data_IF_025739933311
#
_entry.id   IF_025739933311
#
_cell.length_a   1.000
_cell.length_b   1.000
_cell.length_c   1.000
_cell.angle_alpha   90.00
_cell.angle_beta   90.00
_cell.angle_gamma   90.00
#
_symmetry.space_group_name_H-M   'P 1'
#
loop_
_entity.id
_entity.type
_entity.pdbx_description
1 polymer ?
#
# COMPACT_ATOMS: atom_id res chain seq x y z
N UNK A 1 -5.19 -13.69 -0.94
CA UNK A 1 -4.74 -14.29 -1.75
C UNK A 1 -3.65 -13.82 -1.68
N UNK A 2 -2.37 -14.64 -1.80
CA UNK A 2 -1.06 -14.47 -2.04
C UNK A 2 -0.25 -14.76 -3.12
N UNK A 3 0.46 -13.72 -3.79
CA UNK A 3 1.12 -14.38 -4.95
C UNK A 3 2.95 -13.85 -4.36
N UNK A 4 3.63 -14.84 -4.81
CA UNK A 4 5.23 -14.57 -5.29
C UNK A 4 5.78 -14.35 -6.80
N UNK A 5 6.52 -13.59 -6.56
CA UNK A 5 7.10 -13.35 -7.77
C UNK A 5 8.70 -13.59 -7.81
N UNK A 6 9.32 -13.80 -8.32
CA UNK A 6 10.58 -13.54 -9.29
C UNK A 6 10.99 -12.26 -9.38
N UNK A 7 12.27 -11.69 -9.22
CA UNK A 7 12.78 -10.49 -8.99
C UNK A 7 12.80 -10.15 -10.34
N UNK A 8 13.07 -10.76 -11.88
CA UNK A 8 12.90 -10.40 -13.46
C UNK A 8 11.24 -10.17 -13.36
N UNK A 9 10.52 -10.28 -12.63
CA UNK A 9 8.68 -10.38 -13.09
C UNK A 9 8.80 -8.49 -11.96
N UNK A 10 8.79 -8.29 -11.63
CA UNK A 10 8.82 -7.34 -10.89
C UNK A 10 9.88 -5.86 -11.35
N UNK A 11 10.86 -6.22 -11.17
CA UNK A 11 11.92 -5.21 -12.21
C UNK A 11 11.14 -3.70 -12.34
N UNK A 12 10.80 -4.60 -13.99
CA UNK A 12 9.99 -3.51 -14.80
C UNK A 12 9.55 -2.42 -13.97
N UNK A 13 9.18 -2.43 -12.81
CA UNK A 13 7.70 -1.91 -12.11
C UNK A 13 8.78 -0.79 -10.58
N UNK A 14 10.04 -1.05 -10.98
CA UNK A 14 10.77 -0.11 -10.21
C UNK A 14 10.55 1.11 -10.38
N UNK A 15 10.51 2.17 -10.01
CA UNK A 15 10.50 3.60 -9.72
C UNK A 15 11.95 3.87 -9.76
N UNK A 16 12.78 4.10 -10.95
CA UNK A 16 14.56 4.79 -10.84
C UNK A 16 14.45 5.97 -10.16
N UNK A 17 13.51 6.56 -10.71
CA UNK A 17 13.62 8.30 -10.09
C UNK A 17 13.61 8.01 -8.13
N UNK A 18 12.61 7.53 -7.81
CA UNK A 18 13.08 7.59 -6.49
C UNK A 18 14.46 6.44 -5.83
N UNK A 19 14.98 5.31 -6.61
CA UNK A 19 16.29 5.02 -6.65
C UNK A 19 17.19 5.84 -6.21
N UNK A 20 17.17 6.47 -7.51
CA UNK A 20 17.97 7.79 -7.68
C UNK A 20 17.97 8.76 -6.53
N UNK A 21 16.56 9.30 -6.23
CA UNK A 21 16.79 10.09 -4.60
C UNK A 21 17.30 10.04 -3.87
N UNK A 22 17.34 8.35 -3.23
CA UNK A 22 17.47 7.65 -2.19
C UNK A 22 19.07 7.87 -2.38
N UNK A 23 20.10 7.87 -3.15
CA UNK A 23 21.02 8.00 -3.43
C UNK A 23 22.11 9.62 -3.59
N UNK A 24 20.91 10.77 -3.01
CA UNK A 24 21.49 11.80 -3.73
C UNK A 24 21.78 11.99 -5.36
N UNK A 25 21.62 11.08 -6.30
CA UNK A 25 22.07 11.71 -7.57
C UNK A 25 20.90 12.25 -8.35
N UNK A 26 20.73 13.79 -8.29
CA UNK A 26 19.55 14.23 -9.07
C UNK A 26 19.70 14.33 -10.44
N UNK A 27 18.70 15.07 -10.97
CA UNK A 27 18.63 13.92 -12.64
C UNK A 27 19.64 14.75 -13.77
N UNK A 28 20.15 16.36 -13.06
CA UNK A 28 20.42 16.63 -14.36
C UNK A 28 22.05 16.98 -14.23
N UNK A 29 22.81 16.60 -13.47
CA UNK A 29 24.29 16.81 -13.46
C UNK A 29 25.36 15.54 -13.35
N UNK A 30 24.84 14.53 -13.03
CA UNK A 30 25.62 13.41 -12.55
C UNK A 30 25.38 11.99 -13.45
N UNK A 31 25.17 12.23 -14.59
CA UNK A 31 24.52 11.03 -15.68
C UNK A 31 25.35 10.30 -15.04
N UNK A 32 26.60 10.51 -15.25
CA UNK A 32 27.91 9.05 -15.70
C UNK A 32 27.98 8.17 -14.16
N UNK A 33 27.41 9.05 -13.24
CA UNK A 33 27.20 8.25 -11.58
C UNK A 33 26.11 7.45 -11.36
N UNK A 34 24.81 8.19 -12.66
CA UNK A 34 23.50 7.51 -12.57
C UNK A 34 23.35 6.33 -13.16
N UNK A 35 24.56 6.34 -14.26
CA UNK A 35 25.16 5.42 -15.34
C UNK A 35 25.46 4.20 -14.39
N UNK A 36 26.44 4.79 -13.61
CA UNK A 36 27.23 3.75 -13.03
C UNK A 36 26.23 3.07 -11.38
N UNK A 37 25.81 3.68 -11.31
CA UNK A 37 24.76 3.31 -10.46
C UNK A 37 23.65 2.21 -10.84
N UNK A 38 23.26 2.96 -11.78
CA UNK A 38 22.22 1.75 -12.96
C UNK A 38 22.43 0.29 -13.16
N UNK A 39 23.98 0.32 -13.40
CA UNK A 39 24.92 -0.96 -13.71
C UNK A 39 25.50 -1.71 -12.93
N UNK A 40 25.76 -1.49 -11.52
CA UNK A 40 25.76 -1.58 -10.39
C UNK A 40 24.46 -2.29 -9.73
N UNK A 41 23.26 -0.99 -9.27
CA UNK A 41 22.10 -2.29 -9.65
C UNK A 41 21.42 -3.16 -10.40
N UNK A 42 21.68 -3.15 -11.15
CA UNK A 42 21.37 -4.32 -12.31
C UNK A 42 22.00 -6.08 -12.00
N UNK A 43 23.49 -5.04 -11.89
CA UNK A 43 24.07 -6.34 -11.87
C UNK A 43 23.70 -7.22 -10.53
N UNK A 44 23.38 -5.68 -9.44
CA UNK A 44 22.55 -6.83 -7.73
C UNK A 44 21.52 -7.82 -7.87
N UNK A 45 20.17 -6.91 -8.94
CA UNK A 45 19.30 -7.58 -9.34
C UNK A 45 19.64 -8.99 -10.19
N UNK A 46 19.97 -8.51 -11.54
CA UNK A 46 20.63 -9.94 -11.77
C UNK A 46 21.01 -11.54 -11.14
N UNK A 47 21.83 -11.01 -9.83
CA UNK A 47 22.69 -11.83 -9.44
C UNK A 47 21.45 -12.63 -8.26
N UNK A 48 20.73 -11.50 -8.08
CA UNK A 48 19.55 -12.17 -6.87
C UNK A 48 18.26 -13.05 -7.57
N UNK A 49 18.10 -12.67 -8.64
CA UNK A 49 17.10 -13.28 -9.70
C UNK A 49 17.30 -14.73 -9.51
N UNK A 50 16.13 -15.57 -9.26
CA UNK A 50 16.08 -16.96 -8.78
C UNK A 50 16.51 -17.70 -7.31
N UNK A 51 17.27 -16.62 -6.42
CA UNK A 51 17.45 -16.71 -5.38
C UNK A 51 16.78 -16.15 -4.48
N UNK A 52 15.82 -15.36 -4.36
CA UNK A 52 15.06 -14.44 -3.73
C UNK A 52 13.68 -14.12 -4.61
N UNK A 53 12.97 -13.90 -3.65
CA UNK A 53 11.19 -13.59 -4.40
C UNK A 53 10.77 -12.43 -3.43
N UNK A 54 9.84 -12.30 -4.34
CA UNK A 54 9.11 -10.63 -3.63
C UNK A 54 7.50 -11.52 -3.40
N UNK A 55 7.00 -11.17 -2.59
CA UNK A 55 5.94 -11.79 -2.22
C UNK A 55 5.06 -10.71 -1.75
N UNK A 56 3.05 -10.65 -2.35
CA UNK A 56 1.91 -10.16 -1.69
C UNK A 56 1.19 -10.52 -1.02
N UNK A 57 -0.11 -10.00 -0.49
CA UNK A 57 -1.23 -10.53 -0.19
C UNK A 57 -1.78 -9.45 -0.53
N UNK A 58 -3.13 -9.68 -0.87
CA UNK A 58 -4.74 -9.14 -1.09
C UNK A 58 -5.23 -9.77 -1.15
N UNK A 59 -6.44 -8.59 -0.27
CA UNK A 59 -7.78 -9.54 0.24
C UNK A 59 -8.94 -8.49 0.49
N UNK A 60 -10.01 -8.69 -1.04
CA UNK A 60 -11.14 -7.78 -0.91
C UNK A 60 -12.08 -7.88 -0.36
N UNK A 61 -13.16 -7.03 0.37
CA UNK A 61 -13.55 -6.64 1.16
C UNK A 61 -14.57 -5.93 1.23
N UNK A 62 -16.06 -5.99 1.34
CA UNK A 62 -17.28 -5.77 1.62
C UNK A 62 -16.69 -4.31 2.64
N UNK A 63 -17.28 -2.91 2.07
CA UNK A 63 -16.51 -1.62 2.99
C UNK A 63 -18.04 -0.72 2.96
N UNK A 64 -18.69 -0.35 3.78
CA UNK A 64 -18.97 1.22 4.00
C UNK A 64 -18.30 2.42 4.71
N UNK A 65 -19.11 3.60 4.56
CA UNK A 65 -18.12 4.57 5.21
C UNK A 65 -19.29 4.97 6.55
N UNK A 66 -19.11 5.17 7.38
CA UNK A 66 -19.80 5.48 9.00
C UNK A 66 -19.11 7.11 9.55
N UNK A 67 -19.14 8.02 8.76
CA UNK A 67 -18.37 9.58 8.98
C UNK A 67 -16.99 8.99 8.52
N UNK A 68 -15.95 9.45 9.79
CA UNK A 68 -14.74 8.72 9.32
C UNK A 68 -14.25 7.62 9.78
N UNK A 69 -15.23 7.23 9.69
CA UNK A 69 -14.67 5.34 9.50
C UNK A 69 -15.27 4.92 8.60
N UNK A 70 -14.18 3.85 8.05
CA UNK A 70 -14.49 2.81 7.17
C UNK A 70 -14.84 1.17 7.68
N UNK A 71 -15.87 0.86 7.75
CA UNK A 71 -16.76 -0.37 8.29
C UNK A 71 -16.56 -1.75 7.50
N UNK A 72 -16.22 -2.64 7.79
CA UNK A 72 -15.97 -4.09 7.20
C UNK A 72 -16.64 -5.13 8.34
N UNK A 73 -16.92 -5.77 7.51
CA UNK A 73 -17.20 -7.33 8.20
C UNK A 73 -16.26 -7.60 9.34
N UNK A 74 -16.82 -7.41 10.60
CA UNK A 74 -15.75 -7.77 11.74
C UNK A 74 -14.76 -6.45 12.17
N UNK A 75 -14.58 -5.66 11.29
CA UNK A 75 -13.59 -4.80 11.40
C UNK A 75 -14.16 -3.23 11.37
N UNK A 76 -12.99 -2.34 12.32
CA UNK A 76 -13.59 -1.13 11.55
C UNK A 76 -12.51 -0.72 11.66
N UNK A 77 -12.22 0.40 10.63
CA UNK A 77 -11.00 1.52 10.24
C UNK A 77 -11.04 2.69 10.47
N UNK A 78 -10.93 3.19 11.21
CA UNK A 78 -11.29 4.62 11.71
C UNK A 78 -9.90 5.62 11.00
N UNK A 79 -10.49 6.66 10.10
CA UNK A 79 -9.52 7.42 9.04
C UNK A 79 -9.69 9.25 10.04
N UNK A 80 -8.47 9.61 9.48
CA UNK A 80 -8.08 10.63 9.70
C UNK A 80 -8.54 11.63 9.09
N UNK A 81 -9.15 12.83 9.07
CA UNK A 81 -9.67 13.24 8.23
C UNK A 81 -8.67 14.84 7.98
N UNK A 82 -8.26 15.25 6.47
CA UNK A 82 -7.61 16.20 6.30
C UNK A 82 -7.79 18.04 6.91
N UNK A 83 -7.04 18.34 7.75
CA UNK A 83 -7.01 19.89 8.25
C UNK A 83 -6.41 20.55 7.62
N UNK A 84 -6.83 22.08 7.79
CA UNK A 84 -6.69 23.50 7.02
C UNK A 84 -6.76 23.42 5.52
N UNK A 85 -7.42 22.56 5.06
CA UNK A 85 -7.69 23.05 3.30
C UNK A 85 -8.86 23.89 3.15
N UNK A 86 -8.44 25.04 2.38
CA UNK A 86 -9.23 26.21 2.07
C UNK A 86 -10.60 25.37 1.61
N UNK A 87 -10.61 24.75 0.46
CA UNK A 87 -12.18 24.47 -0.50
C UNK A 87 -12.43 23.11 0.13
N UNK A 88 -11.85 21.73 0.54
CA UNK A 88 -12.74 20.34 1.05
C UNK A 88 -11.06 19.74 1.89
N UNK A 89 -11.92 19.40 2.88
CA UNK A 89 -11.85 18.35 3.68
C UNK A 89 -11.56 16.65 3.53
N UNK A 90 -10.41 15.78 3.09
CA UNK A 90 -10.48 14.78 2.71
C UNK A 90 -10.43 13.66 3.47
N UNK A 91 -11.13 13.06 3.33
CA UNK A 91 -10.40 11.29 4.58
C UNK A 91 -10.97 10.53 3.71
N UNK A 92 -10.02 9.16 3.56
CA UNK A 92 -9.88 8.20 2.79
C UNK A 92 -11.59 7.60 2.80
N UNK A 93 -12.12 7.87 3.98
CA UNK A 93 -13.76 7.35 4.15
C UNK A 93 -14.65 8.17 2.95
N UNK A 94 -14.49 9.03 2.49
CA UNK A 94 -15.13 9.71 1.37
C UNK A 94 -15.28 9.22 0.35
N UNK A 95 -14.09 7.89 -0.08
CA UNK A 95 -14.64 7.35 -1.40
C UNK A 95 -14.63 5.95 -1.18
N UNK A 96 -15.60 5.56 -0.40
CA UNK A 96 -16.57 4.80 0.40
C UNK A 96 -17.99 4.99 0.27
N UNK A 97 -18.78 3.92 -0.17
CA UNK A 97 -20.41 4.52 0.13
C UNK A 97 -20.36 4.28 1.40
N UNK A 98 -21.46 5.48 1.99
CA UNK A 98 -21.92 5.91 3.06
C UNK A 98 -22.93 4.54 3.59
N UNK A 99 -22.96 4.45 4.82
CA UNK A 99 -24.30 3.25 5.34
C UNK A 99 -25.64 4.53 4.92
N UNK A 100 -26.89 3.44 4.43
CA UNK A 100 -27.79 3.84 4.48
C UNK A 100 -28.44 4.65 6.15
N UNK A 101 -29.83 5.24 5.71
CA UNK A 101 -30.15 5.74 6.91
C UNK A 101 -30.88 4.90 7.84
N UNK A 102 -30.76 3.50 7.98
CA UNK A 102 -31.35 2.59 8.09
C UNK A 102 -29.90 2.37 9.62
N UNK A 103 -29.15 2.65 9.39
CA UNK A 103 -27.85 2.63 9.97
C UNK A 103 -27.21 0.83 9.86
N UNK A 104 -27.61 0.22 9.36
CA UNK A 104 -27.91 -1.31 8.33
C UNK A 104 -26.54 -1.31 7.46
N UNK A 105 -25.95 -2.13 7.50
CA UNK A 105 -24.53 -2.45 6.78
C UNK A 105 -25.30 -3.71 5.95
N UNK A 106 -25.81 -3.72 4.77
CA UNK A 106 -26.29 -4.89 4.35
C UNK A 106 -25.04 -5.28 3.80
N UNK A 107 -24.12 -5.91 4.00
CA UNK A 107 -23.24 -6.95 3.19
C UNK A 107 -24.19 -7.36 2.07
N UNK A 108 -23.91 -7.24 0.94
CA UNK A 108 -24.23 -8.39 -0.35
C UNK A 108 -24.17 -9.98 -0.01
N UNK A 109 -25.06 -10.54 0.66
CA UNK A 109 -24.72 -11.85 0.93
C UNK A 109 -24.60 -12.51 -0.49
N UNK A 110 -24.09 -13.32 -0.49
CA UNK A 110 -23.94 -14.13 -2.23
C UNK A 110 -25.70 -14.32 -2.80
N UNK A 111 -26.08 -13.39 -3.47
CA UNK A 111 -27.60 -13.87 -4.09
C UNK A 111 -27.56 -15.27 -4.55
N UNK A 112 -27.66 -16.44 -3.68
CA UNK A 112 -28.14 -17.59 -4.35
C UNK A 112 -29.08 -17.64 -5.11
N UNK A 113 -29.87 -16.41 -5.61
CA UNK A 113 -30.67 -16.42 -6.16
C UNK A 113 -30.74 -16.11 -7.76
N UNK A 114 -29.49 -15.60 -7.81
CA UNK A 114 -29.19 -15.03 -9.31
C UNK A 114 -28.87 -16.33 -10.23
N UNK A 115 -29.81 -16.86 -10.99
CA UNK A 115 -30.10 -17.29 -12.09
C UNK A 115 -28.96 -17.38 -13.13
N UNK A 116 -28.09 -18.37 -13.42
CA UNK A 116 -26.90 -18.27 -14.37
C UNK A 116 -27.17 -17.58 -15.59
N UNK A 117 -26.39 -16.53 -15.16
CA UNK A 117 -26.03 -15.40 -16.64
C UNK A 117 -24.50 -14.70 -16.14
N UNK A 118 -23.35 -15.66 -17.05
CA UNK A 118 -22.24 -15.89 -16.50
C UNK A 118 -21.56 -14.99 -17.13
N UNK A 119 -22.01 -13.04 -16.99
CA UNK A 119 -21.17 -12.31 -16.55
C UNK A 119 -21.01 -12.11 -15.62
N UNK A 120 -19.50 -12.25 -16.10
CA UNK A 120 -18.44 -11.79 -14.51
C UNK A 120 -18.52 -10.56 -14.14
N UNK A 121 -19.38 -10.77 -12.64
CA UNK A 121 -19.57 -9.59 -11.49
C UNK A 121 -18.60 -9.15 -11.13
N UNK A 122 -17.87 -7.95 -11.67
CA UNK A 122 -17.07 -6.96 -10.61
C UNK A 122 -17.98 -6.16 -9.53
N UNK A 123 -17.49 -6.37 -8.36
CA UNK A 123 -17.51 -5.82 -7.26
C UNK A 123 -17.75 -4.78 -7.67
N UNK A 124 -18.90 -3.83 -6.75
CA UNK A 124 -19.05 -2.55 -6.72
C UNK A 124 -18.27 -1.27 -6.07
N UNK A 125 -17.24 -0.69 -6.89
CA UNK A 125 -16.31 -0.05 -6.18
C UNK A 125 -16.10 1.05 -5.27
N UNK A 126 -17.80 1.15 -4.68
CA UNK A 126 -17.64 2.15 -3.63
C UNK A 126 -18.40 1.49 -2.82
N UNK A 127 -18.65 0.13 -3.00
CA UNK A 127 -18.62 -0.75 -1.31
C UNK A 127 -17.90 -1.88 -1.17
N UNK A 128 -16.55 -2.03 -1.81
CA UNK A 128 -15.31 -2.80 -1.72
C UNK A 128 -13.88 -1.88 -1.35
N UNK A 129 -13.29 -2.45 -0.82
CA UNK A 129 -11.88 -1.94 -0.51
C UNK A 129 -11.00 -3.10 -0.33
N UNK A 130 -9.51 -3.05 -1.19
CA UNK A 130 -8.90 -3.79 -1.03
C UNK A 130 -7.95 -3.47 0.28
N UNK A 131 -7.20 -4.45 0.98
CA UNK A 131 -5.85 -4.79 1.92
C UNK A 131 -5.19 -5.21 1.26
N UNK A 132 -3.31 -4.95 1.14
CA UNK A 132 -2.50 -5.64 0.89
C UNK A 132 -1.51 -5.06 2.12
N UNK A 133 -0.53 -6.26 1.18
CA UNK A 133 0.76 -6.08 2.18
C UNK A 133 1.86 -6.55 0.65
N UNK A 134 3.45 -6.15 1.12
CA UNK A 134 3.86 -6.74 -0.06
C UNK A 134 5.38 -6.76 1.10
N UNK A 135 6.32 -7.70 0.55
CA UNK A 135 7.78 -8.34 1.35
C UNK A 135 8.73 -8.72 0.12
N UNK A 136 10.14 -8.01 0.54
CA UNK A 136 10.97 -9.10 0.06
C UNK A 136 11.81 -10.19 1.04
N UNK A 137 11.63 -11.29 0.33
CA UNK A 137 12.93 -12.41 1.45
C UNK A 137 13.43 -12.04 2.05
N UNK A 138 13.44 -11.71 3.58
CA UNK A 138 14.21 -11.49 5.01
C UNK A 138 15.86 -11.65 4.61
N UNK A 139 16.16 -12.44 3.89
CA UNK A 139 17.75 -12.76 3.69
C UNK A 139 18.10 -12.02 2.45
N UNK A 140 17.23 -11.11 1.88
CA UNK A 140 17.89 -10.42 0.35
C UNK A 140 18.70 -9.82 1.12
N UNK A 141 18.77 -8.79 2.26
CA UNK A 141 20.12 -7.84 2.09
C UNK A 141 20.99 -8.43 2.98
N UNK A 142 21.09 -9.93 3.40
CA UNK A 142 22.21 -10.64 4.08
C UNK A 142 22.89 -11.52 2.78
N UNK A 143 22.59 -11.61 1.44
CA UNK A 143 23.01 -12.24 0.39
C UNK A 143 24.49 -12.28 0.43
N UNK A 144 25.15 -11.24 1.16
CA UNK A 144 26.43 -10.98 0.80
C UNK A 144 27.14 -10.70 1.94
N UNK A 145 27.82 -11.46 2.68
CA UNK A 145 28.59 -11.17 3.95
C UNK A 145 29.93 -10.75 3.71
N UNK A 146 30.10 -10.50 2.51
CA UNK A 146 31.38 -10.31 2.29
C UNK A 146 31.52 -8.87 2.02
N UNK A 147 30.65 -8.12 1.57
CA UNK A 147 29.92 -7.20 0.64
C UNK A 147 30.43 -5.99 1.68
N UNK A 148 31.34 -4.74 1.33
CA UNK A 148 30.88 -3.74 1.10
C UNK A 148 29.94 -2.45 1.91
N UNK A 149 30.27 -1.51 2.91
CA UNK A 149 29.01 -0.39 2.98
C UNK A 149 28.45 -0.11 1.84
N UNK A 150 28.88 0.03 0.24
CA UNK A 150 28.65 0.28 -0.30
C UNK A 150 27.21 -0.89 -0.88
N UNK A 151 28.40 -2.10 -1.11
CA UNK A 151 26.99 -3.08 -1.22
C UNK A 151 25.90 -3.38 -0.71
N UNK A 152 26.17 -3.31 0.68
CA UNK A 152 25.04 -3.25 1.52
C UNK A 152 23.72 -2.32 1.43
N UNK A 153 24.33 -1.12 1.45
CA UNK A 153 23.64 0.14 0.78
C UNK A 153 22.54 0.29 -0.09
N UNK A 154 23.23 -0.29 -1.38
CA UNK A 154 22.54 -0.79 -2.45
C UNK A 154 21.74 -2.15 -2.44
N UNK A 155 22.01 -3.03 -1.74
CA UNK A 155 21.02 -3.76 -1.10
C UNK A 155 19.80 -3.46 -0.27
N UNK A 156 20.21 -2.83 0.54
CA UNK A 156 18.88 -2.26 1.54
C UNK A 156 18.37 -1.56 0.42
N UNK A 157 18.91 -0.63 -0.13
CA UNK A 157 18.26 0.63 -1.45
C UNK A 157 17.28 -0.63 -2.48
N UNK A 158 17.83 -1.55 -2.98
CA UNK A 158 16.70 -2.19 -3.64
C UNK A 158 15.64 -2.63 -3.05
N UNK A 159 15.95 -3.51 -1.85
CA UNK A 159 14.79 -4.32 -1.83
C UNK A 159 13.80 -3.45 -1.33
N UNK A 160 14.00 -2.20 -0.69
CA UNK A 160 12.72 -1.08 -0.77
C UNK A 160 12.16 -1.15 -1.82
N UNK A 161 12.55 -0.22 -2.70
CA UNK A 161 12.05 -0.43 -3.86
C UNK A 161 11.59 -1.70 -4.67
N UNK A 162 12.10 -2.86 -4.16
CA UNK A 162 11.04 -4.07 -5.12
C UNK A 162 10.24 -4.28 -4.32
N UNK A 163 9.51 -4.13 -2.91
CA UNK A 163 8.70 -3.90 -2.20
C UNK A 163 7.77 -3.09 -2.70
N UNK A 164 7.86 -1.37 -3.06
CA UNK A 164 6.90 -0.91 -3.72
C UNK A 164 7.20 -1.60 -4.75
N UNK A 165 7.71 -2.15 -6.19
CA UNK A 165 7.70 -2.28 -7.43
C UNK A 165 6.86 -3.73 -7.19
N UNK A 166 6.60 -4.54 -5.87
CA UNK A 166 5.34 -5.78 -6.05
C UNK A 166 4.61 -4.89 -5.56
N UNK A 167 4.09 -4.19 -4.58
CA UNK A 167 3.26 -3.17 -4.45
C UNK A 167 2.05 -2.99 -5.67
N UNK A 168 2.98 -2.00 -6.56
CA UNK A 168 2.49 -1.58 -7.93
C UNK A 168 2.37 -3.03 -8.98
N UNK A 169 3.33 -3.84 -9.05
CA UNK A 169 2.70 -5.21 -9.80
C UNK A 169 1.27 -5.49 -9.32
N UNK A 170 1.09 -5.75 -7.88
CA UNK A 170 0.04 -6.17 -7.49
C UNK A 170 -1.33 -5.36 -7.44
N UNK A 171 -0.97 -3.87 -7.51
CA UNK A 171 -1.98 -3.23 -7.80
C UNK A 171 -2.29 -3.12 -9.24
N UNK A 172 -1.65 -3.50 -9.97
CA UNK A 172 -1.91 -3.10 -11.49
C UNK A 172 -2.94 -4.47 -12.04
N UNK A 173 -2.45 -5.91 -10.66
CA UNK A 173 -3.24 -7.18 -11.31
C UNK A 173 -4.53 -6.76 -10.38
N UNK A 174 -4.59 -5.84 -9.02
CA UNK A 174 -5.77 -5.99 -8.95
C UNK A 174 -7.03 -5.25 -9.66
N UNK A 175 -6.27 -4.19 -10.32
CA UNK A 175 -7.35 -3.27 -11.18
C UNK A 175 -7.62 -4.07 -12.78
N UNK A 176 -6.82 -5.27 -12.69
CA UNK A 176 -7.30 -5.93 -14.32
C UNK A 176 -7.98 -6.95 -14.06
N UNK A 177 -7.62 -8.01 -12.63
CA UNK A 177 -7.99 -9.03 -12.64
C UNK A 177 -8.42 -9.65 -11.70
N UNK A 178 -7.94 -9.27 -10.17
CA UNK A 178 -8.75 -9.55 -9.06
C UNK A 178 -10.17 -8.80 -8.33
N UNK A 179 -9.51 -7.24 -8.50
CA UNK A 179 -11.32 -6.63 -8.58
C UNK A 179 -11.76 -6.30 -9.75
N UNK A 180 -11.22 -6.61 -10.78
CA UNK A 180 -11.57 -6.35 -12.11
C UNK A 180 -11.70 -5.28 -12.95
N UNK A 181 -11.88 -3.96 -11.87
CA UNK A 181 -12.67 -2.57 -12.41
C UNK A 181 -11.92 -1.94 -13.22
N UNK A 182 -10.97 -2.23 -14.05
CA UNK A 182 -10.34 -2.15 -15.29
C UNK A 182 -9.59 -3.07 -16.20
N UNK A 183 -10.14 -4.02 -16.42
CA UNK A 183 -9.19 -5.24 -16.85
C UNK A 183 -8.72 -4.73 -18.79
N UNK A 184 -9.61 -3.79 -19.21
CA UNK A 184 -8.69 -3.62 -20.87
C UNK A 184 -7.64 -2.46 -20.55
N UNK A 185 -7.11 -2.12 -18.96
CA UNK A 185 -6.56 -1.38 -18.91
C UNK A 185 -4.96 -1.63 -19.52
N UNK A 186 -4.43 -0.63 -20.69
CA UNK A 186 -3.13 -0.89 -21.13
C UNK A 186 -2.35 0.44 -20.95
N UNK A 187 -1.49 0.62 -19.49
CA UNK A 187 -0.44 1.55 -19.05
C UNK A 187 0.70 1.13 -19.84
N UNK A 188 1.90 2.14 -20.02
CA UNK A 188 3.27 1.91 -20.37
C UNK A 188 4.02 2.12 -18.98
N UNK A 189 5.04 1.82 -18.22
CA UNK A 189 6.02 1.69 -16.87
C UNK A 189 5.84 3.21 -16.72
N UNK A 190 5.95 4.51 -17.72
CA UNK A 190 5.74 5.73 -17.35
C UNK A 190 5.01 6.04 -16.68
N UNK A 191 3.81 5.76 -17.31
CA UNK A 191 2.33 6.10 -17.28
C UNK A 191 1.42 5.33 -15.75
N UNK A 192 2.01 3.76 -15.32
CA UNK A 192 1.45 3.61 -13.68
C UNK A 192 2.65 4.46 -13.12
N UNK A 193 3.62 4.84 -13.35
CA UNK A 193 4.58 5.97 -12.51
C UNK A 193 4.39 6.91 -12.20
N UNK A 194 3.29 7.48 -13.19
CA UNK A 194 2.80 8.91 -13.10
C UNK A 194 1.19 8.56 -12.82
N UNK A 195 1.24 7.41 -12.42
CA UNK A 195 -0.55 7.54 -11.30
C UNK A 195 -1.36 7.68 -12.51
N UNK A 196 -1.55 7.70 -13.54
CA UNK A 196 -2.71 7.14 -14.21
C UNK A 196 -3.89 6.58 -14.46
N UNK A 197 -3.79 5.86 -13.82
CA UNK A 197 -4.68 5.09 -13.47
C UNK A 197 -5.87 5.05 -12.84
N UNK A 198 -7.30 3.91 -12.51
CA UNK A 198 -8.04 4.93 -11.34
C UNK A 198 -8.23 3.96 -10.29
N UNK A 199 -7.75 5.23 -8.74
CA UNK A 199 -7.82 4.64 -7.82
C UNK A 199 -6.88 4.38 -7.25
N UNK A 200 -6.93 4.72 -6.37
CA UNK A 200 -5.48 4.84 -5.36
C UNK A 200 -4.91 3.70 -4.19
N UNK A 201 -3.09 3.34 -3.90
CA UNK A 201 -3.10 2.46 -3.26
C UNK A 201 -2.38 3.35 -2.07
N UNK A 202 -3.09 4.22 -0.90
CA UNK A 202 -2.12 4.63 -0.10
C UNK A 202 -1.80 3.49 0.85
N UNK A 203 -0.29 3.77 1.49
CA UNK A 203 0.29 3.10 2.36
C UNK A 203 0.27 3.32 3.52
N UNK A 204 0.53 2.35 4.67
CA UNK A 204 0.53 3.22 6.07
C UNK A 204 1.94 3.14 6.53
N UNK A 205 1.78 4.49 6.80
CA UNK A 205 3.17 5.57 7.10
C UNK A 205 3.19 6.53 6.12
N UNK A 206 2.27 7.04 5.45
CA UNK A 206 2.30 7.94 4.10
C UNK A 206 1.68 8.63 4.41
N UNK A 207 1.50 10.32 3.81
CA UNK A 207 0.97 11.27 4.53
C UNK A 207 -1.04 10.98 4.11
N UNK A 208 -1.07 10.12 3.52
CA UNK A 208 -2.62 10.10 3.40
C UNK A 208 -2.88 8.69 4.41
N UNK A 209 -1.56 8.18 5.28
CA UNK A 209 -2.30 6.94 6.23
C UNK A 209 -1.05 6.93 7.19
N UNK A 210 -1.05 7.82 8.09
CA UNK A 210 0.03 8.38 9.01
C UNK A 210 0.18 7.95 10.06
N UNK A 211 -1.02 6.94 10.49
CA UNK A 211 -0.83 6.09 11.74
C UNK A 211 -0.34 4.53 11.87
N UNK A 212 0.97 4.42 12.01
CA UNK A 212 1.74 2.97 11.89
C UNK A 212 0.82 2.12 13.13
N UNK A 213 0.09 2.35 14.08
CA UNK A 213 -1.03 1.41 14.23
C UNK A 213 -2.04 0.41 13.63
N UNK A 214 -2.13 1.38 11.90
CA UNK A 214 -2.73 0.25 11.31
C UNK A 214 -2.74 -0.90 10.64
N UNK A 215 -1.20 -0.88 10.86
CA UNK A 215 -0.43 -2.05 10.59
C UNK A 215 -0.93 -3.53 11.70
N UNK A 216 -1.16 -3.50 12.77
CA UNK A 216 -2.17 -4.25 13.64
C UNK A 216 -3.11 -4.81 13.01
N UNK A 217 -3.79 -3.38 12.37
CA UNK A 217 -5.01 -3.88 12.20
C UNK A 217 -4.83 -4.69 10.82
N UNK A 218 -4.34 -4.33 10.18
CA UNK A 218 -4.19 -4.98 8.47
C UNK A 218 -3.48 -6.22 8.66
N UNK A 219 -2.49 -6.43 10.12
CA UNK A 219 -1.73 -7.95 10.35
C UNK A 219 -3.09 -9.39 10.44
N UNK A 220 -3.97 -8.42 11.28
CA UNK A 220 -5.15 -8.83 11.50
C UNK A 220 -5.83 -9.60 10.72
N UNK A 221 -6.33 -9.18 9.64
CA UNK A 221 -6.88 -9.27 8.78
C UNK A 221 -6.62 -10.09 7.30
N UNK A 222 -5.26 -9.57 7.21
CA UNK A 222 -4.26 -10.06 6.35
C UNK A 222 -3.49 -11.37 6.50
N UNK A 223 -3.22 -12.03 8.03
CA UNK A 223 -2.24 -12.70 8.35
C UNK A 223 -0.81 -12.53 7.67
N UNK A 224 0.08 -10.83 7.89
CA UNK A 224 1.52 -10.76 7.59
C UNK A 224 2.31 -11.80 7.41
N UNK A 225 2.02 -12.33 8.47
CA UNK A 225 3.47 -13.73 8.65
C UNK A 225 3.53 -14.56 7.22
N UNK A 226 2.18 -14.79 6.27
CA UNK A 226 2.37 -15.60 5.74
C UNK A 226 3.50 -15.55 4.26
N UNK A 227 3.96 -13.83 4.27
CA UNK A 227 4.61 -13.60 3.66
C UNK A 227 6.10 -12.93 4.46
N UNK A 228 6.34 -13.54 5.23
CA UNK A 228 7.54 -13.14 6.36
C UNK A 228 7.29 -11.67 6.84
N UNK A 229 6.41 -11.01 7.33
CA UNK A 229 6.00 -10.07 7.47
C UNK A 229 6.00 -9.87 8.90
N UNK A 230 6.75 -9.35 10.19
CA UNK A 230 6.32 -8.94 11.38
C UNK A 230 6.48 -7.91 12.05
N UNK A 231 5.52 -7.74 12.94
CA UNK A 231 5.20 -6.22 13.40
C UNK A 231 6.22 -5.98 14.65
N UNK A 232 6.99 -5.14 14.60
CA UNK A 232 7.34 -4.40 16.00
C UNK A 232 6.24 -3.80 16.92
N UNK A 233 6.71 -3.63 18.42
CA UNK A 233 5.74 -2.91 19.15
C UNK A 233 5.42 -1.61 18.59
N UNK A 234 6.23 -1.00 17.86
CA UNK A 234 5.64 0.75 17.01
C UNK A 234 4.70 0.30 15.78
N UNK A 235 4.60 -0.73 15.39
CA UNK A 235 4.03 -0.87 14.28
C UNK A 235 4.98 -1.21 12.64
N UNK A 236 5.96 -1.37 12.90
CA UNK A 236 6.98 -0.80 12.11
C UNK A 236 7.17 -2.62 11.44
N UNK A 237 7.57 -3.15 10.11
CA UNK A 237 7.55 -4.08 9.39
C UNK A 237 9.19 -4.87 9.88
N UNK A 238 9.23 -5.75 9.89
CA UNK A 238 10.23 -6.45 9.29
C UNK A 238 9.70 -7.89 8.57
N UNK A 239 10.88 -7.71 7.26
CA UNK A 239 11.92 -7.00 6.95
C UNK A 239 11.62 -5.43 6.40
N UNK A 240 12.61 -4.83 6.74
CA UNK A 240 12.19 -3.64 6.63
C UNK A 240 11.53 -2.90 5.35
N UNK A 241 12.38 -3.83 4.40
CA UNK A 241 11.38 -3.81 2.98
C UNK A 241 10.18 -4.28 2.91
N UNK A 242 9.05 -3.51 3.58
CA UNK A 242 8.09 -4.40 3.37
C UNK A 242 6.61 -3.01 3.49
N UNK A 243 5.72 -3.39 2.71
CA UNK A 243 4.67 -1.89 2.90
C UNK A 243 3.38 -2.81 3.11
N UNK A 244 2.04 -1.99 3.55
CA UNK A 244 0.87 -2.64 3.27
C UNK A 244 0.00 -1.10 3.62
N UNK A 245 -1.25 -1.39 3.21
CA UNK A 245 -2.12 -0.42 2.98
C UNK A 245 -3.51 -0.83 2.18
N UNK A 246 -3.77 0.21 1.96
CA UNK A 246 -5.59 -0.25 1.22
C UNK A 246 -5.36 0.34 0.04
N UNK A 247 -6.15 -0.73 -0.88
CA UNK A 247 -6.65 0.13 -2.13
C UNK A 247 -8.15 0.65 -2.44
N UNK A 248 -8.51 1.89 -3.16
CA UNK A 248 -9.39 2.47 -3.25
C UNK A 248 -9.86 2.65 -5.18
N UNK A 249 -10.84 2.01 -5.18
CA UNK A 249 -10.91 2.17 -6.68
C UNK A 249 -11.77 2.42 -7.10
N UNK A 250 -12.24 3.90 -6.27
CA UNK A 250 -13.12 5.03 -6.87
C UNK A 250 -12.49 6.02 -7.91
N UNK A 251 -12.94 6.36 -8.85
CA UNK A 251 -12.11 7.67 -9.69
C UNK A 251 -12.33 8.80 -8.97
N UNK A 252 -12.50 9.21 -8.23
CA UNK A 252 -12.27 10.01 -7.95
C UNK A 252 -11.16 10.64 -6.76
N UNK A 253 -10.79 9.22 -6.29
CA UNK A 253 -9.87 8.64 -5.13
C UNK A 253 -8.60 9.35 -5.90
N UNK A 254 -8.07 10.12 -4.91
CA UNK A 254 -6.36 10.94 -4.84
C UNK A 254 -5.88 10.65 -3.72
N UNK A 255 -4.62 10.65 -4.00
CA UNK A 255 -4.08 11.06 -2.37
C UNK A 255 -3.81 12.25 -2.03
N UNK A 256 -3.78 12.44 -0.65
CA UNK A 256 -3.76 13.47 0.05
C UNK A 256 -2.93 14.14 1.41
N UNK A 257 -2.53 14.89 1.73
CA UNK A 257 -1.67 15.11 3.01
C UNK A 257 -2.45 14.92 3.96
N UNK A 258 -2.71 14.38 5.16
CA UNK A 258 -3.63 14.56 6.38
C UNK A 258 -3.43 16.47 7.10
N UNK A 259 -1.96 16.24 6.63
CA UNK A 259 -1.31 17.51 7.43
C UNK A 259 -1.74 16.87 8.75
N UNK A 260 -1.33 18.50 9.78
CA UNK A 260 -0.77 18.61 10.68
C UNK A 260 -2.71 18.13 11.75
N UNK A 261 -2.76 17.38 12.48
CA UNK A 261 -3.42 16.37 13.22
C UNK A 261 -3.52 17.62 14.79
N UNK A 262 -4.95 18.06 14.55
CA UNK A 262 -5.16 19.07 16.02
C UNK A 262 -5.47 18.30 17.20
N UNK A 263 -5.21 19.08 18.33
CA UNK A 263 -5.84 18.31 19.63
C UNK A 263 -7.49 17.46 19.68
N UNK A 264 -8.19 18.37 19.00
CA UNK A 264 -9.32 17.41 18.99
C UNK A 264 -9.67 16.42 17.94
N UNK A 265 -8.60 16.34 16.92
CA UNK A 265 -8.95 15.47 16.04
C UNK A 265 -8.18 14.24 16.60
N UNK A 266 -7.24 14.62 17.37
CA UNK A 266 -6.39 13.57 17.92
C UNK A 266 -7.18 12.74 19.21
N UNK A 267 -7.64 13.54 20.12
CA UNK A 267 -8.72 12.90 20.97
C UNK A 267 -10.24 12.01 20.73
N UNK A 268 -10.93 12.60 19.59
CA UNK A 268 -11.81 12.25 18.79
C UNK A 268 -10.84 10.50 17.81
N UNK A 269 -10.15 10.64 17.06
CA UNK A 269 -9.35 9.78 16.23
C UNK A 269 -8.95 8.49 17.31
N UNK A 270 -8.50 9.16 18.69
CA UNK A 270 -8.01 7.98 19.59
C UNK A 270 -8.78 7.40 20.55
N UNK A 271 -10.27 8.09 20.53
CA UNK A 271 -11.53 7.24 21.22
C UNK A 271 -11.74 6.52 20.39
N UNK A 272 -12.04 6.98 19.04
CA UNK A 272 -12.17 5.61 17.88
C UNK A 272 -11.15 4.80 17.37
N UNK A 273 -10.71 4.61 17.43
CA UNK A 273 -9.00 3.62 17.75
C UNK A 273 -9.33 2.85 19.14
N UNK A 274 -9.80 3.49 20.24
CA UNK A 274 -9.68 2.81 21.35
C UNK A 274 -8.50 2.61 21.98
N UNK A 275 -7.46 3.72 21.19
CA UNK A 275 -6.17 4.04 22.04
C UNK A 275 -6.09 5.13 22.56
N UNK A 276 -5.76 5.07 24.08
CA UNK A 276 -4.75 6.13 24.73
C UNK A 276 -4.14 7.12 23.52
N UNK A 277 -4.48 8.39 23.58
CA UNK A 277 -3.83 9.72 22.57
C UNK A 277 -2.50 9.94 22.78
N UNK A 278 -2.27 9.94 24.31
CA UNK A 278 -0.62 9.82 24.05
C UNK A 278 -0.19 8.77 23.90
N UNK A 279 -0.63 7.60 23.72
CA UNK A 279 0.11 6.24 22.44
C UNK A 279 0.08 6.36 21.48
N UNK A 280 -1.17 6.96 20.87
CA UNK A 280 -1.54 6.90 19.63
C UNK A 280 -0.95 7.79 18.77
N UNK A 281 -0.07 8.97 19.48
CA UNK A 281 0.74 9.90 19.15
C UNK A 281 2.15 9.75 18.72
N UNK A 282 2.63 8.19 19.35
CA UNK A 282 3.94 7.47 19.10
C UNK A 282 3.53 6.77 18.10
N UNK A 283 2.50 6.39 17.16
CA UNK A 283 2.24 5.60 15.75
C UNK A 283 2.18 6.68 14.79
N UNK A 284 1.81 8.12 14.96
CA UNK A 284 1.35 9.25 13.82
C UNK A 284 2.59 9.50 13.14
N UNK A 285 3.03 9.34 12.18
CA UNK A 285 4.20 10.05 11.43
C UNK A 285 3.74 11.40 10.29
N UNK A 286 3.16 12.10 11.12
CA UNK A 286 2.92 13.46 10.99
C UNK A 286 3.72 14.68 11.47
N UNK A 287 5.14 15.31 10.98
CA UNK A 287 5.52 16.37 11.14
C UNK A 287 4.99 17.47 12.20
#
# INVERSE_FOLDING_TARGET
MKSDYDIHEVRPYINWTYFYHAWGVAADQLEDERIRLRTDADQVLDDMDGRFQTHSLFLLMPAASDGDDIVLPGARLPMLRQQGGETTSLCMADFIKPIGPTGEVVWDAEDESSTHDSTSHVPDISTHIGLFAASVDAHFTDGDASSDDYRQLLLQTLADRLAEATAERLHQRVRREFWGYAPDEQLTMDELHQERFQGIRPAVGYPSLPDMSMNFVLDTLLDMQQIGIQLTESGMMRPHASVSGLMLAHPEARYFDVGRIDPDQLFDYARRRHIPAERLRAFLLVG
#
